data_IF_129427680256
#
_entry.id   IF_129427680256
#
_cell.length_a   1.000
_cell.length_b   1.000
_cell.length_c   1.000
_cell.angle_alpha   90.00
_cell.angle_beta   90.00
_cell.angle_gamma   90.00
#
_symmetry.space_group_name_H-M   'P 1'
#
loop_
_entity.id
_entity.type
_entity.pdbx_description
1 polymer ?
#
# COMPACT_ATOMS: atom_id res chain seq x y z
N UNK A 1 -80.46 -110.25 0.36
CA UNK A 1 -80.91 -110.42 -1.37
C UNK A 1 -80.45 -108.71 -1.49
N UNK A 2 -79.47 -109.12 -2.26
CA UNK A 2 -78.54 -107.53 -3.00
C UNK A 2 -78.90 -107.76 -4.67
N UNK A 3 -79.94 -106.60 -4.63
CA UNK A 3 -80.20 -106.34 -5.78
C UNK A 3 -79.04 -105.70 -6.46
N UNK A 4 -78.71 -107.04 -7.68
CA UNK A 4 -77.79 -106.20 -8.69
C UNK A 4 -78.26 -105.48 -9.38
N UNK A 5 -77.46 -104.13 -8.98
CA UNK A 5 -77.53 -103.02 -10.56
C UNK A 5 -77.14 -103.55 -12.15
N UNK A 6 -78.57 -103.13 -12.56
CA UNK A 6 -77.82 -103.40 -14.47
C UNK A 6 -76.92 -102.98 -14.36
N UNK A 7 -76.41 -103.14 -15.77
CA UNK A 7 -75.45 -102.43 -16.56
C UNK A 7 -75.98 -101.21 -16.86
N UNK A 8 -77.04 -101.20 -17.25
CA UNK A 8 -77.44 -99.21 -18.10
C UNK A 8 -78.27 -98.64 -16.40
N UNK A 9 -78.10 -99.20 -15.41
CA UNK A 9 -78.63 -98.63 -14.11
C UNK A 9 -77.09 -97.73 -13.66
N UNK A 10 -75.77 -98.60 -13.97
CA UNK A 10 -74.59 -98.61 -13.44
C UNK A 10 -73.96 -97.71 -14.54
N UNK A 11 -73.93 -97.56 -15.33
CA UNK A 11 -73.94 -96.38 -16.44
C UNK A 11 -74.97 -95.10 -16.17
N UNK A 12 -75.57 -95.08 -15.54
CA UNK A 12 -76.16 -93.53 -15.50
C UNK A 12 -75.80 -93.14 -13.70
N UNK A 13 -75.41 -94.41 -13.19
CA UNK A 13 -74.80 -94.02 -11.77
C UNK A 13 -73.22 -93.22 -11.91
N UNK A 14 -72.29 -94.20 -12.93
CA UNK A 14 -71.12 -93.58 -13.12
C UNK A 14 -71.56 -92.33 -14.24
N UNK A 15 -72.20 -91.77 -15.15
CA UNK A 15 -72.51 -90.34 -15.47
C UNK A 15 -73.20 -89.16 -14.44
N UNK A 16 -73.70 -89.78 -13.73
CA UNK A 16 -74.26 -89.14 -12.14
C UNK A 16 -73.41 -88.81 -11.55
N UNK A 17 -72.27 -89.65 -11.27
CA UNK A 17 -70.70 -89.74 -10.56
C UNK A 17 -69.95 -88.10 -10.81
N UNK A 18 -69.63 -88.76 -12.55
CA UNK A 18 -68.69 -88.13 -13.21
C UNK A 18 -69.61 -86.59 -13.21
N UNK A 19 -70.26 -86.25 -13.43
CA UNK A 19 -71.12 -84.69 -14.04
C UNK A 19 -71.13 -84.23 -12.95
N UNK A 20 -71.76 -84.90 -11.34
CA UNK A 20 -71.37 -84.48 -9.72
C UNK A 20 -69.96 -84.23 -9.74
N UNK A 21 -69.15 -85.10 -10.20
CA UNK A 21 -67.65 -84.49 -10.01
C UNK A 21 -67.22 -83.14 -11.34
N UNK A 22 -68.15 -83.25 -12.43
CA UNK A 22 -67.70 -82.33 -12.95
C UNK A 22 -68.32 -80.71 -12.50
N UNK A 23 -69.12 -80.87 -12.01
CA UNK A 23 -69.70 -79.50 -11.40
C UNK A 23 -69.03 -78.98 -10.44
N UNK A 24 -68.30 -80.43 -8.85
CA UNK A 24 -67.40 -79.88 -7.87
C UNK A 24 -66.58 -78.91 -8.89
N UNK A 25 -65.81 -79.59 -10.00
CA UNK A 25 -64.68 -78.78 -10.30
C UNK A 25 -64.59 -77.35 -10.98
N UNK A 26 -66.17 -77.17 -11.65
CA UNK A 26 -66.23 -76.44 -12.04
C UNK A 26 -66.93 -75.09 -10.98
N UNK A 27 -67.37 -75.60 -9.71
CA UNK A 27 -67.65 -74.83 -8.48
C UNK A 27 -66.09 -74.34 -8.24
N UNK A 28 -65.51 -75.28 -7.76
CA UNK A 28 -64.15 -74.95 -7.03
C UNK A 28 -63.14 -73.97 -8.13
N UNK A 29 -62.98 -74.23 -9.36
CA UNK A 29 -62.79 -73.14 -10.40
C UNK A 29 -63.08 -72.12 -10.53
N UNK A 30 -64.13 -72.09 -10.42
CA UNK A 30 -64.91 -70.04 -10.41
C UNK A 30 -63.96 -69.94 -9.16
N UNK A 31 -64.35 -70.74 -7.37
CA UNK A 31 -64.33 -70.03 -6.44
C UNK A 31 -62.81 -69.44 -6.43
N UNK A 32 -62.20 -70.40 -6.80
CA UNK A 32 -60.59 -70.19 -7.01
C UNK A 32 -60.11 -68.92 -8.19
N UNK A 33 -60.47 -68.79 -9.66
CA UNK A 33 -61.19 -67.35 -10.60
C UNK A 33 -61.63 -66.55 -9.60
N UNK A 34 -62.41 -66.49 -8.03
CA UNK A 34 -63.02 -65.55 -7.77
C UNK A 34 -62.03 -64.55 -6.61
N UNK A 35 -61.42 -66.16 -6.21
CA UNK A 35 -59.99 -65.32 -5.00
C UNK A 35 -58.98 -64.71 -5.88
N UNK A 36 -58.54 -65.22 -6.77
CA UNK A 36 -57.41 -64.74 -7.68
C UNK A 36 -57.93 -63.35 -7.95
N UNK A 37 -59.23 -63.59 -8.70
CA UNK A 37 -59.44 -61.88 -9.17
C UNK A 37 -59.40 -61.16 -7.63
N UNK A 38 -59.62 -61.45 -7.12
CA UNK A 38 -59.63 -60.32 -5.58
C UNK A 38 -58.53 -60.19 -5.02
N UNK A 39 -57.77 -60.92 -4.88
CA UNK A 39 -56.11 -61.08 -4.76
C UNK A 39 -55.45 -60.09 -5.49
N UNK A 40 -55.79 -60.24 -6.79
CA UNK A 40 -54.86 -59.53 -8.04
C UNK A 40 -55.73 -57.85 -7.98
N UNK A 41 -56.74 -57.70 -7.37
CA UNK A 41 -57.54 -56.27 -7.34
C UNK A 41 -57.11 -55.56 -6.30
N UNK A 42 -56.48 -57.17 -5.15
CA UNK A 42 -56.23 -55.93 -3.89
C UNK A 42 -54.73 -55.87 -3.90
N UNK A 43 -53.54 -56.96 -4.80
CA UNK A 43 -52.32 -56.33 -5.04
C UNK A 43 -52.49 -55.01 -5.79
N UNK A 44 -53.43 -55.09 -7.25
CA UNK A 44 -53.39 -53.68 -8.21
C UNK A 44 -53.73 -52.23 -7.15
N UNK A 45 -54.06 -52.81 -6.13
CA UNK A 45 -54.74 -51.56 -5.29
C UNK A 45 -53.59 -50.84 -4.15
N UNK A 46 -53.27 -52.45 -3.95
CA UNK A 46 -51.55 -51.82 -2.70
C UNK A 46 -50.71 -51.18 -3.57
N UNK A 47 -50.43 -51.37 -4.61
CA UNK A 47 -49.07 -51.28 -5.78
C UNK A 47 -49.69 -49.48 -6.59
N UNK A 48 -51.05 -49.68 -6.92
CA UNK A 48 -51.71 -48.26 -7.05
C UNK A 48 -51.26 -46.99 -5.68
N UNK A 49 -51.95 -47.01 -4.40
CA UNK A 49 -51.87 -46.79 -3.17
C UNK A 49 -49.99 -46.58 -2.82
N UNK A 50 -49.68 -47.52 -3.04
CA UNK A 50 -47.96 -47.09 -2.71
C UNK A 50 -47.45 -46.31 -3.94
N UNK A 51 -47.59 -46.02 -5.23
CA UNK A 51 -46.88 -45.32 -6.50
C UNK A 51 -47.70 -43.74 -6.50
N UNK A 52 -48.78 -43.66 -5.64
CA UNK A 52 -49.38 -42.61 -5.33
C UNK A 52 -48.51 -41.86 -4.26
N UNK A 53 -48.28 -42.51 -3.22
CA UNK A 53 -47.08 -42.23 -2.00
C UNK A 53 -45.52 -41.75 -2.35
N UNK A 54 -45.42 -42.58 -3.36
CA UNK A 54 -44.08 -42.37 -3.37
C UNK A 54 -44.13 -40.96 -4.84
N UNK A 55 -45.09 -40.77 -5.46
CA UNK A 55 -45.54 -39.52 -6.42
C UNK A 55 -45.38 -38.46 -5.63
N UNK A 56 -46.21 -38.36 -4.28
CA UNK A 56 -46.46 -37.27 -3.23
C UNK A 56 -44.80 -36.84 -2.96
N UNK A 57 -44.31 -37.69 -2.35
CA UNK A 57 -42.84 -37.61 -1.71
C UNK A 57 -41.91 -37.05 -2.73
N UNK A 58 -41.85 -37.62 -4.08
CA UNK A 58 -41.26 -37.46 -5.25
C UNK A 58 -41.45 -34.98 -5.68
N UNK A 59 -43.16 -35.55 -5.40
CA UNK A 59 -43.12 -33.86 -5.85
C UNK A 59 -42.73 -32.98 -4.62
N UNK A 60 -42.95 -33.26 -3.48
CA UNK A 60 -42.31 -32.75 -2.06
C UNK A 60 -41.10 -32.30 -2.26
N UNK A 61 -40.12 -33.39 -2.37
CA UNK A 61 -38.55 -33.42 -1.82
C UNK A 61 -38.29 -32.56 -4.11
N UNK A 62 -39.16 -32.29 -4.93
CA UNK A 62 -38.55 -31.62 -6.13
C UNK A 62 -38.88 -30.03 -5.61
N UNK A 63 -39.95 -29.68 -4.60
CA UNK A 63 -40.52 -28.53 -4.47
C UNK A 63 -39.35 -27.90 -3.20
N UNK A 64 -39.18 -28.33 -2.46
CA UNK A 64 -38.32 -27.92 -1.49
C UNK A 64 -36.54 -28.07 -2.24
N UNK A 65 -36.51 -29.03 -3.30
CA UNK A 65 -35.06 -28.63 -3.88
C UNK A 65 -34.76 -27.27 -4.50
N UNK A 66 -36.30 -27.13 -5.46
CA UNK A 66 -35.58 -25.86 -5.89
C UNK A 66 -36.56 -24.71 -5.15
N UNK A 67 -37.14 -24.62 -3.94
CA UNK A 67 -37.00 -23.63 -3.18
C UNK A 67 -35.27 -23.50 -2.61
N UNK A 68 -34.76 -24.30 -1.89
CA UNK A 68 -33.53 -24.20 -1.54
C UNK A 68 -32.87 -23.71 -2.48
N UNK A 69 -32.80 -24.22 -3.68
CA UNK A 69 -31.90 -23.53 -4.68
C UNK A 69 -32.24 -22.45 -5.12
N UNK A 70 -33.33 -22.05 -5.27
CA UNK A 70 -34.06 -20.28 -5.32
C UNK A 70 -33.23 -19.46 -4.69
N UNK A 71 -33.58 -19.69 -3.58
CA UNK A 71 -32.83 -19.18 -2.29
C UNK A 71 -31.20 -18.81 -2.27
N UNK A 72 -30.69 -20.49 -2.77
CA UNK A 72 -29.04 -20.45 -2.40
C UNK A 72 -28.50 -19.07 -3.43
N UNK A 73 -29.42 -19.30 -4.72
CA UNK A 73 -29.20 -18.72 -6.25
C UNK A 73 -29.42 -16.80 -6.00
N UNK A 74 -30.48 -16.44 -5.06
CA UNK A 74 -30.72 -15.43 -4.40
C UNK A 74 -29.89 -14.71 -3.15
N UNK A 75 -28.90 -15.69 -2.38
CA UNK A 75 -28.16 -14.94 -1.39
C UNK A 75 -26.77 -15.19 -2.26
N UNK A 76 -26.20 -15.93 -3.31
CA UNK A 76 -25.18 -15.89 -3.71
C UNK A 76 -25.16 -14.28 -4.83
N UNK A 77 -26.12 -14.06 -5.59
CA UNK A 77 -26.59 -13.02 -6.22
C UNK A 77 -26.11 -11.93 -5.45
N UNK A 78 -26.86 -11.45 -3.87
CA UNK A 78 -26.55 -10.81 -3.49
C UNK A 78 -25.31 -10.37 -3.06
N UNK A 79 -25.02 -11.90 -2.42
CA UNK A 79 -23.47 -11.40 -2.04
C UNK A 79 -22.69 -10.86 -3.12
N UNK A 80 -23.06 -11.54 -4.24
CA UNK A 80 -21.87 -10.91 -5.15
C UNK A 80 -22.26 -9.58 -5.74
N UNK A 81 -23.23 -9.21 -5.79
CA UNK A 81 -23.48 -7.81 -6.04
C UNK A 81 -22.98 -6.92 -4.92
N UNK A 82 -22.56 -7.00 -3.62
CA UNK A 82 -22.11 -6.08 -2.34
C UNK A 82 -20.72 -6.18 -2.47
N UNK A 83 -19.99 -7.48 -3.13
CA UNK A 83 -18.92 -7.64 -3.27
C UNK A 83 -18.07 -6.74 -4.69
N UNK A 84 -19.06 -6.77 -5.68
CA UNK A 84 -18.53 -6.08 -6.74
C UNK A 84 -18.77 -4.28 -6.35
N UNK A 85 -19.69 -4.10 -5.66
CA UNK A 85 -19.93 -2.61 -5.01
C UNK A 85 -18.97 -1.96 -4.04
N UNK A 86 -18.33 -3.33 -3.30
CA UNK A 86 -17.35 -2.79 -2.23
C UNK A 86 -15.80 -2.86 -2.96
N UNK A 87 -15.77 -3.52 -4.50
CA UNK A 87 -14.55 -3.13 -4.97
C UNK A 87 -14.43 -2.32 -5.89
N UNK A 88 -15.67 -1.95 -6.36
CA UNK A 88 -16.32 -0.69 -6.86
C UNK A 88 -15.53 0.66 -6.34
N UNK A 89 -16.33 0.66 -5.10
CA UNK A 89 -16.25 1.66 -3.91
C UNK A 89 -14.37 1.60 -4.10
N UNK A 90 -13.70 0.89 -3.56
CA UNK A 90 -12.54 0.69 -3.27
C UNK A 90 -11.64 1.35 -4.26
N UNK A 91 -11.81 1.02 -5.25
CA UNK A 91 -11.06 1.35 -6.66
C UNK A 91 -11.42 2.64 -6.91
N UNK A 92 -12.71 3.71 -6.73
CA UNK A 92 -13.41 4.88 -7.02
C UNK A 92 -12.36 5.91 -5.21
N UNK A 93 -11.82 5.29 -4.42
CA UNK A 93 -11.22 5.88 -3.40
C UNK A 93 -9.70 5.80 -3.84
N UNK A 94 -9.20 4.56 -4.12
CA UNK A 94 -8.03 4.61 -4.83
C UNK A 94 -7.65 5.41 -6.06
N UNK A 95 -8.39 5.51 -6.82
CA UNK A 95 -8.66 6.57 -8.08
C UNK A 95 -8.64 7.95 -7.67
N UNK A 96 -9.57 8.13 -6.25
CA UNK A 96 -9.62 9.90 -5.99
C UNK A 96 -8.42 10.35 -5.46
N UNK A 97 -7.61 9.35 -4.39
CA UNK A 97 -6.26 9.20 -3.70
C UNK A 97 -5.31 9.26 -4.90
N UNK A 98 -5.05 8.93 -5.85
CA UNK A 98 -4.18 9.01 -6.91
C UNK A 98 -4.35 10.49 -7.54
N UNK A 99 -5.72 10.52 -8.10
CA UNK A 99 -6.01 11.99 -8.67
C UNK A 99 -5.31 13.05 -7.67
N UNK A 100 -5.48 13.05 -6.51
CA UNK A 100 -5.14 13.84 -5.52
C UNK A 100 -3.96 14.12 -5.50
N UNK A 101 -3.21 12.86 -5.30
CA UNK A 101 -1.52 13.03 -5.39
C UNK A 101 -0.82 13.51 -6.46
N UNK A 102 -1.64 13.36 -7.96
CA UNK A 102 -0.90 13.44 -8.89
C UNK A 102 -1.03 15.21 -8.81
N UNK A 103 -2.24 15.85 -8.50
CA UNK A 103 -2.51 17.13 -7.99
C UNK A 103 -1.69 17.83 -7.72
N UNK A 104 -1.48 17.27 -6.11
CA UNK A 104 -0.30 17.88 -5.52
C UNK A 104 0.83 17.72 -5.89
N UNK A 105 1.31 16.99 -6.30
CA UNK A 105 2.64 16.52 -6.85
C UNK A 105 2.57 17.87 -8.21
N UNK A 106 2.03 17.50 -9.26
CA UNK A 106 2.08 18.60 -10.20
C UNK A 106 2.07 20.44 -9.72
N UNK A 107 1.36 19.96 -8.39
CA UNK A 107 1.15 21.65 -8.01
C UNK A 107 2.80 21.76 -7.34
N UNK A 108 3.67 21.14 -6.52
CA UNK A 108 4.63 21.12 -6.05
C UNK A 108 5.80 21.28 -7.22
N UNK A 109 6.06 20.91 -8.34
CA UNK A 109 6.52 20.61 -9.27
C UNK A 109 6.78 22.31 -10.48
N UNK A 110 5.48 22.69 -10.41
CA UNK A 110 4.69 23.89 -11.12
C UNK A 110 5.51 25.09 -10.06
N UNK A 111 5.57 25.11 -8.86
CA UNK A 111 5.53 26.11 -7.99
C UNK A 111 6.86 26.08 -7.89
N UNK A 112 7.68 24.99 -7.88
CA UNK A 112 9.38 24.97 -8.06
C UNK A 112 10.04 25.20 -8.95
N UNK A 113 9.44 25.13 -10.31
CA UNK A 113 9.81 25.44 -11.59
C UNK A 113 9.83 26.75 -11.87
N UNK A 114 8.45 27.70 -11.27
CA UNK A 114 7.89 28.89 -11.28
C UNK A 114 9.25 29.84 -10.04
N UNK A 115 9.49 29.05 -8.91
CA UNK A 115 10.16 29.92 -8.58
C UNK A 115 12.19 30.07 -9.04
N UNK A 116 12.30 28.92 -9.86
CA UNK A 116 13.30 28.48 -10.69
C UNK A 116 13.52 29.64 -11.40
N UNK A 117 12.45 29.80 -12.61
CA UNK A 117 12.12 30.73 -12.76
C UNK A 117 12.24 32.47 -12.57
N UNK A 118 11.51 32.80 -11.32
CA UNK A 118 12.04 33.92 -10.81
C UNK A 118 13.08 33.84 -10.05
N UNK A 119 14.08 32.99 -9.86
CA UNK A 119 15.55 33.37 -9.18
C UNK A 119 16.01 33.52 -10.69
N UNK A 120 16.02 32.93 -11.72
CA UNK A 120 16.91 33.27 -12.49
C UNK A 120 16.78 34.57 -13.55
N UNK A 121 15.75 35.06 -13.58
CA UNK A 121 15.48 36.78 -14.01
C UNK A 121 15.80 37.81 -12.93
N UNK A 122 16.51 37.18 -11.74
CA UNK A 122 17.12 38.47 -10.78
C UNK A 122 18.34 38.61 -11.12
N UNK A 123 18.89 39.89 -11.78
CA UNK A 123 20.14 40.45 -12.24
C UNK A 123 20.75 41.01 -10.54
N UNK A 124 20.70 40.07 -9.45
CA UNK A 124 21.19 40.88 -8.32
C UNK A 124 22.41 40.32 -7.82
N UNK A 125 23.37 40.99 -8.03
CA UNK A 125 24.85 40.18 -7.11
C UNK A 125 25.34 39.51 -5.99
N UNK A 126 24.13 39.40 -5.20
CA UNK A 126 23.98 39.04 -3.99
C UNK A 126 23.23 37.26 -3.94
N UNK A 127 24.16 37.09 -3.11
CA UNK A 127 23.60 35.18 -2.76
C UNK A 127 23.95 34.45 -4.60
N UNK A 128 24.80 35.19 -5.27
CA UNK A 128 25.02 34.55 -6.60
C UNK A 128 25.22 33.09 -6.33
N UNK A 129 26.57 32.64 -5.21
CA UNK A 129 27.06 30.93 -5.87
C UNK A 129 25.78 29.75 -4.72
N UNK A 130 24.94 30.67 -4.30
CA UNK A 130 23.73 29.69 -3.37
C UNK A 130 22.98 29.96 -4.58
N UNK A 131 22.53 30.99 -5.45
CA UNK A 131 21.92 30.84 -6.36
C UNK A 131 22.03 29.65 -7.45
N UNK A 132 23.38 29.67 -7.64
CA UNK A 132 23.87 28.86 -8.64
C UNK A 132 23.90 27.13 -8.14
N UNK A 133 23.89 27.38 -6.73
CA UNK A 133 23.69 25.59 -6.15
C UNK A 133 22.65 25.12 -6.08
N UNK A 134 21.40 26.31 -6.16
CA UNK A 134 19.99 26.01 -5.73
C UNK A 134 19.44 25.57 -7.42
N UNK A 135 20.19 26.12 -8.55
CA UNK A 135 19.78 25.55 -9.95
C UNK A 135 20.45 24.28 -10.11
N UNK A 136 22.09 23.67 -9.64
CA UNK A 136 22.21 22.69 -10.23
C UNK A 136 21.59 21.61 -9.40
N UNK A 137 21.12 21.29 -7.96
CA UNK A 137 20.68 20.87 -7.23
C UNK A 137 19.13 20.64 -8.07
N UNK A 138 18.75 21.47 -8.64
CA UNK A 138 17.04 21.21 -9.17
C UNK A 138 17.47 20.68 -10.43
N UNK A 139 18.62 20.64 -11.05
CA UNK A 139 18.82 20.10 -12.67
C UNK A 139 19.37 18.35 -11.85
N UNK A 140 19.75 18.42 -10.92
CA UNK A 140 20.43 17.01 -10.40
C UNK A 140 18.94 16.24 -10.05
N UNK A 141 18.45 16.72 -9.16
CA UNK A 141 16.56 16.11 -9.14
C UNK A 141 16.00 16.17 -10.70
N UNK A 142 16.07 16.56 -11.39
CA UNK A 142 15.33 16.22 -12.83
C UNK A 142 15.88 15.03 -13.03
N UNK A 143 16.95 14.80 -13.03
CA UNK A 143 18.13 13.32 -13.58
C UNK A 143 17.65 12.19 -12.75
N UNK A 144 17.38 12.78 -12.03
CA UNK A 144 17.15 11.40 -10.16
C UNK A 144 15.93 11.14 -11.25
N UNK A 145 14.81 12.09 -11.11
CA UNK A 145 13.00 11.73 -11.74
C UNK A 145 13.29 11.27 -12.80
N UNK A 146 14.10 11.36 -13.91
CA UNK A 146 14.41 10.64 -15.46
C UNK A 146 14.86 9.34 -14.93
N UNK A 147 15.72 9.37 -14.24
CA UNK A 147 16.55 8.06 -14.04
C UNK A 147 15.72 6.79 -13.10
N UNK A 148 14.82 7.85 -12.75
CA UNK A 148 14.21 6.87 -11.60
C UNK A 148 12.88 5.82 -12.32
N UNK A 149 13.47 4.46 -12.66
CA UNK A 149 12.15 3.71 -12.91
C UNK A 149 11.17 3.61 -12.02
N UNK A 150 9.55 3.46 -12.24
CA UNK A 150 8.56 3.77 -11.20
C UNK A 150 7.92 2.98 -10.25
N UNK A 151 9.26 2.44 -9.14
CA UNK A 151 9.02 1.88 -8.18
C UNK A 151 10.16 1.88 -7.30
N UNK A 152 11.71 1.75 -7.78
CA UNK A 152 12.32 1.00 -6.32
C UNK A 152 12.95 2.04 -5.44
N UNK A 153 12.43 2.86 -5.26
CA UNK A 153 12.64 3.81 -4.43
C UNK A 153 11.89 5.51 -4.23
N UNK A 154 10.37 5.14 -4.83
CA UNK A 154 9.49 6.67 -4.67
C UNK A 154 9.85 7.31 -3.39
N UNK A 155 9.76 6.34 -2.51
CA UNK A 155 9.69 7.72 -0.76
C UNK A 155 11.28 8.61 -1.02
N UNK A 156 12.32 7.98 -1.53
CA UNK A 156 13.04 8.81 -1.43
C UNK A 156 13.43 9.74 -2.56
N UNK A 157 12.51 9.13 -3.92
CA UNK A 157 12.33 10.79 -4.52
C UNK A 157 11.71 11.55 -3.95
N UNK A 158 10.48 11.76 -3.53
CA UNK A 158 9.65 12.28 -2.57
C UNK A 158 10.45 13.32 -2.00
N UNK A 159 11.44 12.83 -1.05
CA UNK A 159 11.88 13.70 0.01
C UNK A 159 13.36 14.48 -0.88
N UNK A 160 13.52 14.06 -2.42
CA UNK A 160 14.73 14.48 -3.22
C UNK A 160 13.80 15.90 -3.52
N UNK A 161 13.01 15.47 -4.09
CA UNK A 161 11.69 16.49 -4.99
C UNK A 161 11.69 17.39 -3.65
N UNK A 162 11.11 17.38 -2.26
CA UNK A 162 11.02 18.11 -0.96
C UNK A 162 12.25 19.54 -1.08
N UNK A 163 13.59 18.42 -1.16
CA UNK A 163 14.80 18.78 -0.65
C UNK A 163 15.44 20.30 -2.12
N UNK A 164 14.71 19.93 -2.90
CA UNK A 164 15.19 20.88 -4.42
C UNK A 164 14.31 21.85 -4.22
N UNK A 165 12.76 21.69 -3.77
CA UNK A 165 11.96 22.78 -3.55
C UNK A 165 12.33 23.53 -2.14
N UNK A 166 12.73 22.93 -1.58
CA UNK A 166 13.36 23.37 0.27
C UNK A 166 14.34 24.46 -0.32
N UNK A 167 15.23 24.34 -1.10
CA UNK A 167 16.69 25.24 -1.55
C UNK A 167 16.35 26.02 -2.55
N UNK A 168 15.41 25.69 -3.42
CA UNK A 168 14.59 27.26 -4.21
C UNK A 168 13.56 28.22 -3.09
N UNK A 169 12.99 27.47 -2.05
CA UNK A 169 12.30 28.18 -1.40
C UNK A 169 13.31 29.21 -0.49
N UNK A 170 14.30 28.92 -0.16
CA UNK A 170 15.70 29.51 0.70
C UNK A 170 15.98 30.58 0.41
N UNK A 171 16.58 30.33 -1.35
CA UNK A 171 17.09 31.03 -2.38
C UNK A 171 15.98 32.73 -2.80
N UNK A 172 15.14 32.14 -2.58
CA UNK A 172 14.16 33.23 -3.22
C UNK A 172 13.59 33.88 -1.58
N UNK A 173 13.93 33.25 -0.68
CA UNK A 173 13.38 34.16 0.50
C UNK A 173 14.68 35.28 0.86
N UNK A 174 15.51 34.78 0.48
CA UNK A 174 17.29 35.15 0.80
C UNK A 174 17.29 36.43 -0.09
N UNK A 175 16.73 36.25 -1.30
CA UNK A 175 16.63 37.35 -2.47
C UNK A 175 15.17 38.61 -2.10
N UNK A 176 13.96 38.05 -1.65
CA UNK A 176 12.90 38.97 -1.44
C UNK A 176 13.39 40.04 -0.70
N UNK A 177 13.14 41.55 -0.77
CA UNK A 177 13.15 42.47 -0.10
C UNK A 177 12.31 41.89 1.32
N UNK A 178 11.21 42.01 1.16
CA UNK A 178 9.83 41.13 2.11
C UNK A 178 9.73 39.78 2.45
N UNK A 179 10.37 38.79 2.85
CA UNK A 179 10.53 37.36 3.18
C UNK A 179 9.11 36.82 4.11
N UNK A 180 8.23 36.13 3.47
CA UNK A 180 7.18 35.13 4.16
C UNK A 180 7.79 34.61 4.73
N UNK A 181 7.50 34.77 6.24
CA UNK A 181 8.04 33.27 7.16
C UNK A 181 7.03 32.23 6.68
N UNK A 182 7.64 31.06 7.05
CA UNK A 182 7.16 29.66 6.23
C UNK A 182 6.03 29.63 7.03
N UNK A 183 4.63 29.39 6.82
CA UNK A 183 3.65 29.09 7.83
C UNK A 183 3.83 27.66 8.41
N UNK A 184 3.66 27.75 10.11
CA UNK A 184 4.19 27.02 10.42
C UNK A 184 4.44 25.63 10.37
N UNK A 185 5.70 25.36 11.15
CA UNK A 185 6.29 24.20 10.88
C UNK A 185 5.47 23.26 11.08
N UNK A 186 5.61 22.57 10.24
CA UNK A 186 5.17 20.84 10.14
C UNK A 186 6.01 20.44 11.00
N UNK A 187 5.97 19.31 11.99
CA UNK A 187 6.49 18.70 12.84
C UNK A 187 7.07 17.93 11.97
N UNK A 188 8.65 18.34 11.21
CA UNK A 188 9.19 16.86 10.83
C UNK A 188 9.45 15.75 12.19
N UNK A 189 9.81 15.72 13.22
CA UNK A 189 9.65 14.84 13.95
C UNK A 189 11.09 14.34 14.24
N UNK A 190 12.16 15.55 13.88
CA UNK A 190 13.71 15.88 14.32
C UNK A 190 13.96 15.73 15.88
N UNK A 191 12.90 16.54 16.68
CA UNK A 191 13.78 15.75 17.94
C UNK A 191 13.39 14.48 18.71
N UNK A 192 12.52 14.05 18.21
CA UNK A 192 12.37 12.39 18.37
C UNK A 192 13.10 11.54 17.87
N UNK A 193 13.53 12.31 16.61
CA UNK A 193 14.45 11.02 15.52
C UNK A 193 15.95 11.74 16.61
N UNK A 194 16.63 12.64 16.50
CA UNK A 194 17.72 13.03 17.19
C UNK A 194 17.78 12.33 18.64
N UNK A 195 16.69 12.48 19.66
CA UNK A 195 16.60 11.78 20.64
C UNK A 195 16.64 10.00 20.55
N UNK A 196 16.45 9.45 19.98
CA UNK A 196 16.03 8.11 19.13
C UNK A 196 17.93 7.84 19.03
N UNK A 197 18.68 8.71 18.41
CA UNK A 197 19.84 8.64 17.33
C UNK A 197 20.77 8.62 18.41
N UNK A 198 20.89 10.00 19.52
CA UNK A 198 21.68 10.17 20.37
C UNK A 198 21.44 11.73 21.02
N UNK A 199 21.44 11.49 22.62
CA UNK A 199 20.54 12.55 23.20
C UNK A 199 22.05 13.67 23.17
N UNK A 200 22.93 13.62 22.70
CA UNK A 200 23.91 14.43 22.77
C UNK A 200 23.55 15.47 21.38
N UNK A 201 23.38 14.81 20.40
CA UNK A 201 22.78 15.29 19.15
C UNK A 201 21.29 16.28 19.23
N UNK A 202 20.81 15.69 20.01
CA UNK A 202 19.27 16.13 19.88
C UNK A 202 19.36 17.76 21.13
N UNK A 203 20.62 17.79 22.25
CA UNK A 203 21.00 19.07 22.68
C UNK A 203 21.87 19.64 22.16
N UNK A 204 22.77 19.51 21.21
CA UNK A 204 23.23 20.10 19.60
C UNK A 204 22.31 21.30 19.10
N UNK A 205 21.39 19.98 18.79
CA UNK A 205 19.81 20.73 18.26
C UNK A 205 19.47 21.68 19.04
N UNK A 206 18.87 21.71 20.19
CA UNK A 206 18.53 22.69 20.97
C UNK A 206 19.18 24.04 21.03
N UNK A 207 20.63 23.58 21.17
CA UNK A 207 21.57 24.23 21.43
C UNK A 207 21.50 25.44 19.75
N UNK A 208 21.58 25.12 18.73
CA UNK A 208 21.75 25.45 18.03
C UNK A 208 20.19 26.36 17.51
N UNK A 209 19.19 25.91 18.00
CA UNK A 209 17.60 26.60 17.92
C UNK A 209 17.77 27.38 18.39
N UNK A 210 18.06 27.65 19.91
CA UNK A 210 18.16 28.71 21.02
C UNK A 210 19.18 29.34 20.08
N UNK A 211 20.53 29.30 19.39
CA UNK A 211 21.32 30.73 18.94
C UNK A 211 20.85 30.89 18.18
N UNK A 212 19.65 30.88 17.48
CA UNK A 212 19.10 31.57 16.44
C UNK A 212 18.16 32.94 16.92
N UNK A 213 18.78 33.37 17.98
CA UNK A 213 18.14 34.59 18.37
C UNK A 213 19.04 36.13 17.33
N UNK A 214 18.20 36.92 17.22
CA UNK A 214 18.76 37.97 16.40
C UNK A 214 19.82 38.81 17.32
N UNK A 215 19.14 38.71 18.44
CA UNK A 215 20.43 39.76 19.09
C UNK A 215 21.63 39.16 19.58
N UNK A 216 21.96 37.36 19.41
CA UNK A 216 23.06 36.88 19.28
C UNK A 216 23.74 37.26 18.12
N UNK A 217 25.27 37.90 18.73
CA UNK A 217 26.18 38.19 16.92
C UNK A 217 26.87 37.30 16.64
N UNK A 218 27.20 36.08 17.39
CA UNK A 218 27.48 34.89 16.86
C UNK A 218 26.55 33.84 16.90
N UNK A 219 25.09 33.80 16.51
CA UNK A 219 24.39 33.23 16.70
C UNK A 219 24.23 31.89 15.05
N UNK A 220 25.12 32.39 14.15
CA UNK A 220 25.22 32.12 12.71
C UNK A 220 26.51 31.10 13.20
N UNK A 221 27.50 31.44 13.54
CA UNK A 221 28.90 30.45 13.65
C UNK A 221 28.04 29.30 15.08
N UNK A 222 27.56 29.62 15.85
CA UNK A 222 26.89 28.37 16.73
C UNK A 222 26.13 27.18 16.15
N UNK A 223 25.08 27.96 15.32
CA UNK A 223 23.89 27.19 14.45
C UNK A 223 25.30 26.07 13.48
N UNK A 224 25.89 26.75 12.69
CA UNK A 224 26.43 25.81 11.29
C UNK A 224 27.49 25.02 12.61
N UNK A 225 27.94 25.57 13.21
CA UNK A 225 29.12 24.44 14.07
C UNK A 225 28.30 23.11 14.50
N UNK A 226 26.93 23.38 15.02
CA UNK A 226 26.02 22.28 16.02
C UNK A 226 25.69 21.87 14.96
N UNK A 227 25.32 22.42 13.45
CA UNK A 227 24.47 21.39 12.43
C UNK A 227 25.57 20.55 11.45
N UNK A 228 26.74 21.33 11.37
CA UNK A 228 28.03 20.77 10.49
C UNK A 228 28.26 19.35 11.74
N UNK A 229 28.34 18.89 12.67
CA UNK A 229 28.29 17.90 13.95
C UNK A 229 27.46 17.29 13.50
N UNK A 230 25.90 17.67 13.68
CA UNK A 230 25.40 16.09 13.45
C UNK A 230 25.10 15.93 12.36
N UNK A 231 25.89 16.67 10.82
CA UNK A 231 25.82 15.77 9.57
C UNK A 231 26.69 14.89 10.04
N UNK A 232 28.19 15.38 10.40
CA UNK A 232 29.60 14.01 10.29
C UNK A 232 28.76 12.95 11.18
N UNK A 233 28.30 13.14 12.10
CA UNK A 233 27.76 12.59 13.81
C UNK A 233 26.49 11.45 12.61
N UNK A 234 25.79 11.72 12.16
CA UNK A 234 25.19 10.77 11.38
C UNK A 234 25.45 10.06 10.40
N UNK A 235 26.58 10.37 9.94
CA UNK A 235 27.25 9.73 8.64
C UNK A 235 28.06 8.76 8.76
N UNK A 236 29.01 9.28 10.04
CA UNK A 236 29.76 8.51 10.61
C UNK A 236 29.06 7.44 10.97
N UNK A 237 28.27 7.42 12.39
CA UNK A 237 27.67 6.29 12.59
C UNK A 237 26.80 5.29 11.86
N UNK A 238 26.14 5.55 10.71
CA UNK A 238 25.33 4.69 10.15
C UNK A 238 26.49 4.42 8.78
N UNK A 239 27.76 5.14 8.49
CA UNK A 239 28.68 4.45 7.42
C UNK A 239 30.01 4.51 8.04
N UNK A 240 30.08 3.98 9.05
CA UNK A 240 31.90 3.71 9.86
C UNK A 240 32.72 3.00 8.59
N UNK A 241 33.50 3.47 8.89
CA UNK A 241 34.98 3.69 8.23
C UNK A 241 35.33 2.66 7.71
N UNK A 242 35.54 1.29 8.80
CA UNK A 242 35.51 0.00 8.67
C UNK A 242 34.65 -0.84 7.45
N UNK A 243 32.82 -0.48 7.69
CA UNK A 243 32.00 -1.00 6.78
C UNK A 243 32.30 -0.28 5.19
N UNK A 244 32.49 0.44 5.51
CA UNK A 244 32.74 0.92 3.87
C UNK A 244 33.37 0.47 3.24
N UNK A 245 34.60 0.72 3.81
CA UNK A 245 36.10 -0.30 3.02
C UNK A 245 35.72 -1.46 2.96
N UNK A 246 35.28 -2.52 3.57
CA UNK A 246 34.88 -4.02 3.51
C UNK A 246 34.10 -4.23 2.97
N UNK A 247 33.04 -2.87 2.29
CA UNK A 247 32.18 -2.97 1.48
C UNK A 247 32.80 -2.15 -0.04
N UNK A 248 33.86 -1.68 0.13
CA UNK A 248 34.17 -1.18 -0.95
C UNK A 248 35.51 -0.72 -1.12
N UNK A 249 36.90 -2.19 -0.95
CA UNK A 249 38.08 -1.47 -0.46
C UNK A 249 38.62 -0.47 -1.86
N UNK A 250 38.34 0.06 -2.81
CA UNK A 250 38.59 0.69 -3.69
C UNK A 250 37.79 2.48 -3.31
N UNK A 251 37.17 2.38 -2.42
CA UNK A 251 36.46 3.87 -2.44
C UNK A 251 37.14 5.09 -1.97
N UNK A 252 36.78 6.51 -2.45
CA UNK A 252 37.53 7.58 -2.50
C UNK A 252 38.06 7.92 -0.81
N UNK A 253 39.05 8.12 -0.54
CA UNK A 253 39.23 8.36 0.89
C UNK A 253 40.01 9.77 0.67
N UNK A 254 39.50 10.70 2.19
CA UNK A 254 40.15 11.80 2.38
C UNK A 254 41.89 11.37 2.65
N UNK A 255 42.24 13.17 2.58
CA UNK A 255 43.96 13.23 2.56
C UNK A 255 44.08 12.52 4.27
N UNK A 256 43.55 12.22 5.01
CA UNK A 256 43.92 11.74 6.26
C UNK A 256 43.58 10.03 6.12
N UNK A 257 43.50 9.64 5.08
CA UNK A 257 43.14 7.71 4.78
C UNK A 257 41.52 7.38 5.00
N UNK A 258 40.59 8.37 5.60
CA UNK A 258 39.21 7.87 6.12
C UNK A 258 38.23 7.66 4.89
N UNK A 259 37.51 6.74 4.54
CA UNK A 259 36.47 7.43 3.88
C UNK A 259 35.67 8.57 3.27
N UNK A 260 35.90 9.32 2.13
CA UNK A 260 35.17 10.69 1.54
C UNK A 260 33.41 10.69 2.11
N UNK A 261 33.38 11.21 2.28
CA UNK A 261 31.48 11.75 2.58
C UNK A 261 30.73 11.75 1.74
N UNK A 262 31.13 11.12 0.25
CA UNK A 262 30.63 10.85 -1.02
C UNK A 262 30.71 9.30 -1.07
N UNK A 263 32.28 8.73 -0.50
CA UNK A 263 31.84 6.98 -0.56
C UNK A 263 30.62 6.28 0.79
N UNK A 264 30.98 7.12 1.53
CA UNK A 264 29.86 7.27 2.46
C UNK A 264 28.18 7.64 2.27
N UNK A 265 27.84 7.85 1.52
CA UNK A 265 27.08 8.28 1.15
C UNK A 265 26.95 6.91 -0.13
N UNK A 266 27.18 6.76 -1.04
CA UNK A 266 26.93 5.71 -1.85
C UNK A 266 27.24 4.33 -1.36
N UNK A 267 27.86 4.31 -0.22
CA UNK A 267 27.79 3.24 0.68
C UNK A 267 26.10 2.88 1.16
N UNK A 268 25.51 4.47 2.14
CA UNK A 268 24.34 3.98 2.30
C UNK A 268 22.89 3.81 1.09
N UNK A 269 23.17 4.34 -0.27
CA UNK A 269 22.68 4.51 -0.99
C UNK A 269 22.84 3.00 -1.68
N UNK A 270 23.66 2.33 -1.65
CA UNK A 270 23.92 0.98 -2.17
C UNK A 270 23.12 0.01 -1.20
N UNK A 271 22.77 0.11 0.54
CA UNK A 271 22.27 -0.36 1.09
C UNK A 271 20.51 -0.28 0.82
N UNK A 272 20.39 0.70 0.37
CA UNK A 272 18.77 0.71 -0.13
C UNK A 272 18.20 0.60 -1.34
N UNK A 273 19.60 0.17 -2.20
CA UNK A 273 19.20 -0.39 -4.07
C UNK A 273 18.77 1.23 -4.57
N UNK A 274 19.47 2.22 -3.97
CA UNK A 274 19.10 3.65 -4.61
C UNK A 274 20.44 4.23 -5.02
N UNK A 275 21.22 3.43 -5.64
CA UNK A 275 22.81 3.74 -5.83
C UNK A 275 23.09 4.17 -7.44
N UNK A 276 22.26 4.76 -8.28
CA UNK A 276 22.16 5.21 -9.41
C UNK A 276 23.25 6.56 -9.46
N UNK A 277 23.98 6.61 -10.50
CA UNK A 277 25.11 7.84 -10.22
C UNK A 277 24.54 9.61 -9.95
N UNK A 278 22.55 9.62 -10.19
CA UNK A 278 22.14 10.52 -10.34
C UNK A 278 21.85 10.88 -9.04
N UNK A 279 21.59 9.60 -8.22
CA UNK A 279 20.98 9.99 -6.59
C UNK A 279 21.86 10.13 -5.84
N UNK A 280 23.14 9.26 -6.16
CA UNK A 280 24.13 9.72 -5.45
C UNK A 280 24.71 11.40 -5.52
N UNK A 281 24.73 12.13 -6.75
CA UNK A 281 24.93 12.96 -7.31
C UNK A 281 24.14 14.09 -6.37
N UNK A 282 22.69 14.01 -6.37
CA UNK A 282 21.84 14.80 -6.05
C UNK A 282 21.95 14.56 -4.49
N UNK A 283 22.08 13.75 -3.25
CA UNK A 283 21.74 13.83 -2.35
C UNK A 283 23.64 14.37 -1.70
N UNK A 284 24.80 14.13 -2.50
CA UNK A 284 26.10 14.82 -2.54
C UNK A 284 25.71 16.54 -2.67
N UNK A 285 25.14 16.85 -3.33
CA UNK A 285 24.50 18.01 -3.98
C UNK A 285 23.71 19.03 -2.86
N UNK A 286 23.11 18.02 -2.15
CA UNK A 286 22.23 18.58 -1.20
C UNK A 286 22.64 19.15 0.15
N UNK A 287 23.88 18.14 0.29
CA UNK A 287 24.89 18.27 1.32
C UNK A 287 25.39 19.72 1.42
N UNK A 288 26.32 19.75 0.05
CA UNK A 288 27.06 20.49 -0.28
C UNK A 288 26.13 22.18 -0.36
N UNK A 289 24.84 21.95 -0.86
CA UNK A 289 23.82 23.49 -0.79
C UNK A 289 23.73 23.48 0.53
N UNK A 290 23.40 22.95 1.62
CA UNK A 290 23.28 23.27 2.81
C UNK A 290 24.99 23.76 3.62
N UNK A 291 25.58 22.99 3.48
CA UNK A 291 26.83 23.91 3.81
C UNK A 291 27.01 25.14 3.37
N UNK A 292 26.93 25.26 1.87
CA UNK A 292 27.39 26.61 1.17
C UNK A 292 26.51 27.92 1.96
N UNK A 293 24.82 27.21 2.54
CA UNK A 293 24.33 28.16 3.63
C UNK A 293 24.78 28.78 4.80
N UNK A 294 25.87 28.14 5.30
CA UNK A 294 26.42 28.28 6.48
C UNK A 294 27.36 29.31 6.29
N UNK A 295 27.52 30.06 4.90
CA UNK A 295 28.55 31.24 4.36
C UNK A 295 27.84 32.28 4.39
N UNK A 296 26.50 32.17 4.04
CA UNK A 296 25.41 33.34 3.56
C UNK A 296 25.26 33.37 5.20
N UNK A 297 25.00 32.46 5.89
CA UNK A 297 24.64 32.88 7.55
C UNK A 297 25.51 33.37 8.56
N UNK A 298 26.81 33.07 8.25
CA UNK A 298 28.23 33.82 8.80
C UNK A 298 28.04 35.26 8.46
N UNK A 299 27.83 35.46 7.41
CA UNK A 299 28.21 36.73 6.81
C UNK A 299 27.27 37.86 6.75
N UNK A 300 25.74 37.39 7.11
CA UNK A 300 24.41 37.68 7.79
C UNK A 300 24.31 37.99 9.14
N UNK A 301 25.28 37.61 10.01
CA UNK A 301 25.66 37.44 11.32
C UNK A 301 26.44 38.44 11.83
N UNK A 302 27.95 39.21 11.08
CA UNK A 302 28.38 39.68 11.20
C UNK A 302 27.96 41.29 10.49
N UNK A 303 27.49 42.18 11.60
CA UNK A 303 27.28 43.55 11.30
C UNK A 303 26.39 44.28 12.07
N UNK A 304 26.14 45.24 11.83
CA UNK A 304 25.23 46.39 12.86
C UNK A 304 23.82 45.99 12.45
N UNK A 305 23.42 45.27 13.65
CA UNK A 305 22.02 44.59 13.91
C UNK A 305 22.01 43.64 12.67
N UNK A 306 21.99 42.16 12.45
CA UNK A 306 21.79 40.89 12.21
C UNK A 306 20.69 41.27 10.47
N UNK A 307 21.56 41.15 9.56
CA UNK A 307 20.90 41.90 8.56
C UNK A 307 20.12 41.03 7.66
N UNK A 308 19.42 39.75 8.50
CA UNK A 308 18.61 38.55 8.20
C UNK A 308 17.34 38.84 9.66
N UNK A 309 16.55 38.76 9.11
CA UNK A 309 14.93 39.41 9.39
C UNK A 309 14.67 37.86 10.44
N UNK A 310 13.85 37.74 10.95
CA UNK A 310 12.95 36.13 11.72
C UNK A 310 12.71 35.30 10.49
N UNK A 311 12.19 35.92 9.20
CA UNK A 311 11.23 35.04 8.32
C UNK A 311 12.95 34.37 7.27
N UNK A 312 14.03 34.63 7.22
CA UNK A 312 15.24 34.54 6.48
C UNK A 312 15.54 32.84 7.32
N UNK A 313 15.80 33.50 8.99
CA UNK A 313 16.31 32.50 9.72
C UNK A 313 15.09 31.15 9.75
N UNK A 314 14.15 31.37 9.85
CA UNK A 314 13.12 30.24 9.49
C UNK A 314 13.21 29.35 8.33
N UNK A 315 13.55 30.18 7.24
CA UNK A 315 13.78 29.23 6.25
C UNK A 315 14.60 28.85 5.92
N UNK A 316 15.48 29.17 6.55
CA UNK A 316 17.31 28.37 6.67
C UNK A 316 16.97 27.79 7.69
N UNK A 317 16.71 27.57 8.57
CA UNK A 317 16.43 26.20 9.69
C UNK A 317 15.26 25.20 8.94
N UNK A 318 14.37 25.78 8.29
CA UNK A 318 13.53 24.53 7.99
C UNK A 318 14.41 23.80 6.76
N UNK A 319 15.63 24.27 5.95
CA UNK A 319 16.57 24.16 4.99
C UNK A 319 16.89 23.09 5.19
N UNK A 320 17.74 22.83 6.53
CA UNK A 320 18.68 22.53 7.41
C UNK A 320 18.23 21.17 8.08
N UNK A 321 17.08 21.36 8.74
CA UNK A 321 15.91 20.79 8.62
C UNK A 321 15.41 18.94 8.56
N UNK A 322 15.06 19.65 7.49
CA UNK A 322 14.95 18.95 6.00
C UNK A 322 15.49 18.32 5.45
N UNK A 323 17.08 18.63 5.45
CA UNK A 323 18.16 17.61 4.83
C UNK A 323 18.98 17.26 5.94
N UNK A 324 19.01 17.20 7.13
CA UNK A 324 18.91 16.11 8.37
C UNK A 324 18.02 15.31 8.36
N UNK A 325 16.62 15.39 7.53
CA UNK A 325 15.50 14.11 8.05
C UNK A 325 16.08 13.75 6.75
N UNK A 326 16.33 14.26 5.62
CA UNK A 326 16.61 13.79 4.44
C UNK A 326 17.41 12.32 4.28
N UNK A 327 18.62 13.03 5.05
CA UNK A 327 19.75 12.41 4.93
C UNK A 327 19.78 10.82 6.15
N UNK A 328 19.01 11.55 7.05
CA UNK A 328 18.61 10.19 7.98
C UNK A 328 17.52 9.03 6.97
N UNK A 329 16.44 9.50 6.48
CA UNK A 329 16.04 8.44 5.32
C UNK A 329 16.74 8.03 4.28
N UNK A 330 18.03 8.54 4.06
CA UNK A 330 18.78 7.93 2.90
C UNK A 330 19.77 6.97 4.17
N UNK A 331 20.02 6.83 5.45
CA UNK A 331 20.75 6.21 5.72
C UNK A 331 19.60 5.05 6.60
N UNK A 332 18.78 4.83 6.94
CA UNK A 332 17.45 4.27 7.78
C UNK A 332 16.88 2.98 6.80
#
# INVERSE_FOLDING_TARGET
MSRRMTRAEYERWIRQQQNAQRDAIRRYNQEVDRVNRANRALAEKHVRDYNREVDRVNQYNRREVDRVNQHNKRVVENHNRRVRQNNQNAAAAVSKYNNAVRTHNAQVERDRQRRISALRAISSTSYVALRQSTFELSERFDSVERSAGTASYADLLALSEREASNSATVAEALVADDPRAPESAQDTGILEYLAGFSQDLCDRWRGALFSLNPVNPDAGRHFCTSVREIFTEILDKWADNNDVRESNPSCELTPNGTPSRRAKIRFLLNRKGADSPEMLGFVEKDIDDIIQLFHVFNEATHGSAGKHGFARLQTIRQRVEGGIMFLAAVAL
#
